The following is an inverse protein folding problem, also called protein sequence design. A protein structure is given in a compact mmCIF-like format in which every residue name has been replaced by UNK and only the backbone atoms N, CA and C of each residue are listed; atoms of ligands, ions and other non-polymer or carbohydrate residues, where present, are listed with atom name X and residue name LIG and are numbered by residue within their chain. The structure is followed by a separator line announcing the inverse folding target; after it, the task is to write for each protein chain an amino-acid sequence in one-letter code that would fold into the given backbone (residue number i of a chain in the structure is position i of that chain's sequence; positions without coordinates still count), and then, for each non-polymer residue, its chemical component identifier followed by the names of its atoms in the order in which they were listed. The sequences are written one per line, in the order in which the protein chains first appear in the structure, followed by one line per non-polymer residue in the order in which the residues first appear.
data_IF_581857296239
#
_entry.id   IF_581857296239
#
_cell.length_a   1.000
_cell.length_b   1.000
_cell.length_c   1.000
_cell.angle_alpha   90.00
_cell.angle_beta   90.00
_cell.angle_gamma   90.00
#
_symmetry.space_group_name_H-M   'P 1'
#
loop_
_entity.id
_entity.type
_entity.pdbx_description
1 polymer ?
#
# COMPACT_ATOMS: atom_id res chain seq x y z
N UNK A 1 -7.94 9.16 -12.80
CA UNK A 1 -7.50 9.73 -11.66
C UNK A 1 -6.27 9.15 -11.09
N UNK A 2 -5.53 9.08 -9.64
CA UNK A 2 -4.04 9.08 -9.73
C UNK A 2 -3.71 7.79 -8.59
N UNK A 3 -2.82 7.07 -9.06
CA UNK A 3 -2.31 5.59 -7.86
C UNK A 3 -1.41 5.94 -7.44
N UNK A 4 -0.90 5.81 -6.02
CA UNK A 4 -0.06 6.38 -5.29
C UNK A 4 0.62 4.70 -5.16
N UNK A 5 2.16 4.56 -5.53
CA UNK A 5 2.64 3.31 -4.76
C UNK A 5 2.37 2.04 -5.51
N UNK A 6 2.41 2.72 -7.20
CA UNK A 6 1.06 1.84 -8.43
C UNK A 6 2.00 0.48 -8.95
N UNK A 7 3.49 0.09 -7.95
CA UNK A 7 3.83 -1.08 -8.22
C UNK A 7 4.18 -1.19 -9.68
N UNK A 8 4.07 -2.94 -9.88
CA UNK A 8 4.26 -3.04 -10.97
C UNK A 8 2.83 -3.27 -12.22
N UNK A 9 1.95 -2.01 -11.78
CA UNK A 9 0.41 -1.61 -12.26
C UNK A 9 -0.60 -2.78 -12.55
N UNK A 10 -0.51 -3.61 -11.60
CA UNK A 10 -1.79 -4.76 -11.14
C UNK A 10 -2.91 -4.18 -11.40
N UNK A 11 -2.98 -2.89 -10.47
CA UNK A 11 -4.82 -2.13 -10.74
C UNK A 11 -4.61 -1.43 -11.93
N UNK A 12 -3.88 -1.03 -12.15
CA UNK A 12 -3.68 -0.27 -13.78
C UNK A 12 -3.84 -0.60 -15.03
N UNK A 13 -3.95 -2.14 -14.84
CA UNK A 13 -4.27 -2.69 -15.97
C UNK A 13 -6.05 -3.04 -15.91
N UNK A 14 -6.41 -2.83 -14.85
CA UNK A 14 -8.10 -3.24 -15.47
C UNK A 14 -8.26 -1.81 -15.33
N UNK A 15 -7.99 -0.67 -14.42
CA UNK A 15 -8.70 0.31 -14.68
C UNK A 15 -8.29 1.23 -16.04
N UNK A 16 -7.20 1.16 -16.66
CA UNK A 16 -7.26 1.87 -18.30
C UNK A 16 -7.86 0.71 -19.05
N UNK A 17 -7.68 -0.79 -18.88
CA UNK A 17 -8.84 -1.27 -19.50
C UNK A 17 -10.22 -1.24 -19.64
N UNK A 18 -10.87 -0.68 -18.59
CA UNK A 18 -12.35 -0.14 -18.05
C UNK A 18 -12.31 1.58 -18.90
N UNK A 19 -11.38 2.00 -19.17
CA UNK A 19 -11.20 3.31 -19.94
C UNK A 19 -11.05 4.47 -18.96
N UNK A 20 -9.79 4.34 -17.68
CA UNK A 20 -9.29 5.25 -16.64
C UNK A 20 -9.09 5.79 -17.32
N UNK A 21 -8.74 7.66 -17.21
CA UNK A 21 -7.40 8.44 -17.45
C UNK A 21 -7.44 8.65 -16.10
N UNK A 22 -5.92 7.09 -16.34
CA UNK A 22 -4.65 6.96 -15.25
C UNK A 22 -3.53 7.54 -15.02
N UNK A 23 -2.87 7.86 -13.87
CA UNK A 23 -1.62 8.07 -13.64
C UNK A 23 -1.27 7.54 -12.38
N UNK A 24 -0.10 7.05 -12.75
CA UNK A 24 0.35 6.31 -11.43
C UNK A 24 1.85 6.87 -11.22
N UNK A 25 2.16 6.70 -9.68
CA UNK A 25 3.40 7.21 -9.25
C UNK A 25 4.08 6.15 -8.40
N UNK A 26 4.92 5.43 -8.31
CA UNK A 26 5.85 4.57 -8.39
C UNK A 26 7.68 4.79 -8.05
N UNK A 27 8.09 4.22 -6.53
CA UNK A 27 9.05 4.68 -6.26
C UNK A 27 10.22 4.03 -6.81
N UNK A 28 10.14 2.71 -6.86
CA UNK A 28 10.88 1.81 -7.76
C UNK A 28 10.80 1.71 -9.37
N UNK A 29 11.82 2.21 -9.71
CA UNK A 29 12.03 2.27 -11.41
C UNK A 29 11.98 1.10 -12.31
N UNK A 30 12.42 0.30 -11.68
CA UNK A 30 12.04 -1.44 -11.87
C UNK A 30 10.79 -1.52 -12.23
N UNK A 31 9.74 -1.18 -10.76
CA UNK A 31 8.44 -2.14 -10.87
C UNK A 31 7.70 -0.93 -12.17
N UNK A 32 8.06 0.65 -11.76
CA UNK A 32 7.55 1.43 -13.28
C UNK A 32 8.09 0.65 -14.72
N UNK A 33 9.02 0.51 -14.52
CA UNK A 33 9.00 0.05 -15.87
C UNK A 33 8.60 -1.40 -16.39
N UNK A 34 8.29 -2.31 -15.32
CA UNK A 34 7.50 -3.90 -15.91
C UNK A 34 5.92 -3.25 -15.78
N UNK A 35 5.83 -1.99 -14.51
CA UNK A 35 4.24 -1.85 -15.32
C UNK A 35 4.33 -1.01 -16.92
N UNK A 36 5.19 0.05 -17.12
CA UNK A 36 4.96 0.35 -18.29
C UNK A 36 4.79 -0.75 -19.72
N UNK A 37 5.76 -2.04 -19.36
CA UNK A 37 5.47 -2.79 -20.51
C UNK A 37 4.68 -3.96 -20.26
N UNK A 38 4.11 -3.60 -19.25
CA UNK A 38 2.59 -4.47 -19.18
C UNK A 38 1.56 -3.88 -19.82
N UNK A 39 1.95 -2.08 -19.54
CA UNK A 39 0.35 -1.58 -19.98
C UNK A 39 1.26 -0.94 -21.11
N UNK A 40 1.97 -1.30 -22.86
CA UNK A 40 2.07 -0.80 -23.26
C UNK A 40 1.52 -1.02 -24.54
N UNK A 41 0.14 -2.04 -24.40
CA UNK A 41 -0.84 -1.90 -25.40
C UNK A 41 -1.63 -1.38 -25.52
N UNK A 42 -1.75 -0.38 -24.15
CA UNK A 42 -2.45 0.70 -24.37
C UNK A 42 -1.88 2.33 -24.48
N UNK A 43 -2.43 2.74 -25.06
CA UNK A 43 -1.64 4.67 -25.30
C UNK A 43 -1.76 5.11 -23.42
N UNK A 44 -2.04 4.71 -22.74
CA UNK A 44 -1.77 5.63 -21.60
C UNK A 44 -0.49 4.93 -20.41
N UNK A 45 0.42 4.04 -20.99
CA UNK A 45 1.69 3.16 -20.76
C UNK A 45 2.74 4.43 -19.86
N UNK A 46 2.64 5.55 -20.64
CA UNK A 46 3.31 6.88 -20.50
C UNK A 46 3.32 7.77 -19.05
N UNK A 47 1.84 6.92 -18.52
CA UNK A 47 1.31 7.39 -17.18
C UNK A 47 1.88 6.97 -16.05
N UNK A 48 3.02 5.90 -16.03
CA UNK A 48 3.62 5.74 -14.81
C UNK A 48 4.78 6.58 -14.96
N UNK A 49 4.82 6.94 -13.62
CA UNK A 49 6.36 7.77 -13.13
C UNK A 49 6.59 7.43 -11.93
N UNK A 50 8.56 7.43 -12.26
CA UNK A 50 8.84 7.58 -11.05
C UNK A 50 8.95 8.51 -10.38
N UNK A 51 8.68 7.97 -8.86
CA UNK A 51 8.38 9.10 -8.14
C UNK A 51 8.12 8.90 -6.78
N UNK A 52 8.52 9.90 -5.57
CA UNK A 52 8.20 9.76 -4.14
C UNK A 52 6.88 10.14 -3.60
N UNK A 53 6.04 9.33 -3.25
CA UNK A 53 4.73 9.69 -3.26
C UNK A 53 4.47 11.02 -2.06
N UNK A 54 5.78 10.64 -1.45
CA UNK A 54 5.77 12.32 -0.34
C UNK A 54 5.92 13.58 -0.82
N UNK A 55 6.05 13.29 -2.58
CA UNK A 55 7.41 14.53 -2.73
C UNK A 55 7.00 15.02 -4.23
N UNK A 56 6.12 14.10 -5.06
CA UNK A 56 5.42 14.09 -6.47
C UNK A 56 5.64 15.61 -6.78
N UNK A 57 5.30 15.71 -7.71
CA UNK A 57 4.85 17.20 -8.55
C UNK A 57 3.55 16.95 -10.21
N UNK A 58 2.54 17.18 -9.92
CA UNK A 58 1.76 17.19 -11.15
C UNK A 58 1.01 18.11 -11.31
N UNK A 59 1.17 18.69 -12.69
CA UNK A 59 0.22 19.92 -13.23
C UNK A 59 -0.67 19.74 -13.21
N UNK A 60 -1.87 18.99 -11.93
CA UNK A 60 -3.31 18.73 -12.75
C UNK A 60 -3.97 17.97 -11.42
N UNK A 61 -5.13 18.01 -11.57
CA UNK A 61 -6.27 17.67 -9.99
C UNK A 61 -6.55 16.51 -10.42
N UNK A 62 -7.03 15.97 -9.73
CA UNK A 62 -7.74 14.80 -10.00
C UNK A 62 -9.19 14.33 -9.18
N UNK A 63 -10.12 13.51 -9.75
CA UNK A 63 -11.12 12.79 -9.21
C UNK A 63 -11.00 12.06 -8.25
N UNK A 64 -10.03 11.37 -8.29
CA UNK A 64 -9.70 9.97 -7.35
C UNK A 64 -8.29 10.06 -7.29
N UNK A 65 -8.02 9.68 -5.71
CA UNK A 65 -6.14 9.81 -5.88
C UNK A 65 -6.54 8.60 -4.82
N UNK A 66 -5.74 7.35 -5.12
CA UNK A 66 -6.07 6.74 -3.87
C UNK A 66 -4.57 6.01 -4.05
N UNK A 67 -4.17 5.04 -2.50
CA UNK A 67 -2.93 4.26 -2.20
C UNK A 67 -3.62 3.15 -2.03
N UNK A 68 -2.81 1.77 -2.33
CA UNK A 68 -3.82 0.68 -1.74
C UNK A 68 -2.67 -0.13 -1.28
N UNK A 69 -2.90 -1.70 -0.64
CA UNK A 69 -2.10 -2.53 -0.49
C UNK A 69 -1.31 -2.64 0.48
N UNK A 70 -1.55 -1.57 1.92
CA UNK A 70 -0.65 -1.32 2.74
C UNK A 70 0.62 -0.35 2.45
N UNK A 71 0.57 -0.08 1.36
CA UNK A 71 1.87 1.05 0.94
C UNK A 71 1.79 2.32 1.69
N UNK A 72 1.06 2.55 2.07
CA UNK A 72 0.62 3.86 3.14
C UNK A 72 1.81 3.20 4.68
N UNK A 73 1.35 2.40 4.96
CA UNK A 73 2.40 1.54 6.10
C UNK A 73 3.96 1.79 5.94
N UNK A 74 4.24 1.98 5.01
CA UNK A 74 5.83 2.30 4.64
C UNK A 74 6.64 3.54 4.78
N UNK A 75 5.50 4.34 5.48
CA UNK A 75 5.57 5.87 5.68
C UNK A 75 5.68 5.60 7.45
N UNK A 76 7.16 5.46 7.81
CA UNK A 76 7.57 4.61 9.03
C UNK A 76 7.43 6.10 10.36
N UNK A 77 7.60 7.56 9.69
CA UNK A 77 7.56 8.29 10.92
C UNK A 77 6.15 9.67 10.69
N UNK A 78 5.97 10.16 11.41
CA UNK A 78 4.77 11.33 11.23
C UNK A 78 4.91 12.23 10.45
N UNK A 79 6.42 12.79 10.10
CA UNK A 79 6.82 13.37 9.06
C UNK A 79 6.90 13.27 7.63
N UNK A 80 7.24 11.63 7.19
CA UNK A 80 7.25 11.35 6.17
C UNK A 80 5.02 11.24 5.65
N UNK A 81 4.55 10.97 6.67
CA UNK A 81 2.81 10.39 6.49
C UNK A 81 2.27 11.75 6.40
N UNK A 82 3.01 13.00 7.06
CA UNK A 82 2.49 14.14 6.92
C UNK A 82 2.50 15.14 5.84
N UNK A 83 4.15 15.10 5.12
CA UNK A 83 4.79 15.12 3.79
C UNK A 83 3.93 14.59 2.58
N UNK A 84 3.58 13.08 2.78
CA UNK A 84 2.52 12.57 1.70
C UNK A 84 1.16 13.13 1.46
N UNK A 85 0.46 13.08 3.05
CA UNK A 85 -1.15 13.73 3.24
C UNK A 85 -1.01 15.37 2.43
N UNK A 86 0.44 15.88 2.63
CA UNK A 86 0.28 16.94 2.36
C UNK A 86 0.55 18.10 0.53
N UNK A 87 1.12 15.91 0.16
CA UNK A 87 1.13 16.42 -1.51
C UNK A 87 0.05 15.78 -2.01
N UNK A 88 -0.67 15.07 -1.61
CA UNK A 88 -1.94 14.49 -2.06
C UNK A 88 -2.49 15.76 -1.79
N UNK A 89 -3.14 16.11 -1.00
CA UNK A 89 -3.94 17.59 -1.25
C UNK A 89 -3.32 18.52 -2.65
N UNK A 90 -2.51 18.54 -3.01
CA UNK A 90 -2.18 19.87 -3.60
C UNK A 90 -2.76 19.27 -5.16
N UNK A 91 -2.67 17.82 -5.36
CA UNK A 91 -3.57 17.06 -6.44
C UNK A 91 -4.94 17.00 -6.38
N UNK A 92 -5.64 17.60 -5.58
CA UNK A 92 -6.95 17.40 -5.30
C UNK A 92 -7.91 18.69 -5.04
N UNK A 93 -9.07 18.37 -5.70
CA UNK A 93 -10.55 19.38 -5.89
C UNK A 93 -11.15 19.17 -4.96
N UNK A 94 -12.25 20.14 -4.63
CA UNK A 94 -13.35 19.76 -3.70
C UNK A 94 -14.17 19.05 -3.80
N UNK A 95 -14.26 18.53 -5.39
CA UNK A 95 -14.81 17.04 -5.49
C UNK A 95 -14.01 15.41 -5.81
N UNK A 96 -12.77 16.35 -5.59
CA UNK A 96 -11.96 14.49 -4.84
C UNK A 96 -12.49 13.91 -4.16
N UNK A 97 -12.07 11.98 -4.13
CA UNK A 97 -12.42 11.44 -3.37
C UNK A 97 -10.80 11.10 -3.02
N UNK A 98 -10.30 10.92 -1.94
CA UNK A 98 -9.06 10.12 -1.69
C UNK A 98 -9.39 9.00 -0.83
N UNK A 99 -8.86 7.82 -1.67
CA UNK A 99 -8.81 6.36 -0.74
C UNK A 99 -7.79 5.11 -0.26
N UNK A 100 -7.89 5.40 1.10
CA UNK A 100 -6.68 4.59 1.53
C UNK A 100 -7.20 3.33 1.86
N UNK A 101 -6.39 2.33 1.54
CA UNK A 101 -6.54 0.60 2.47
C UNK A 101 -4.92 0.20 2.74
N UNK A 102 -5.12 0.04 4.12
CA UNK A 102 -4.46 -0.72 4.93
C UNK A 102 -5.19 -1.90 5.72
N UNK A 103 -4.27 -2.75 6.08
CA UNK A 103 -5.33 -3.45 7.03
C UNK A 103 -5.24 -3.19 8.49
N UNK A 104 -5.97 -3.11 9.62
CA UNK A 104 -6.14 -3.52 10.62
C UNK A 104 -5.11 -3.91 11.48
N UNK A 105 -3.99 -3.39 12.43
CA UNK A 105 -3.48 -4.27 13.33
C UNK A 105 -3.51 -4.90 13.86
N UNK A 106 -3.25 -6.41 13.78
CA UNK A 106 -3.74 -7.33 14.62
C UNK A 106 -2.90 -7.64 16.05
N UNK A 107 -3.23 -7.38 17.17
CA UNK A 107 -1.85 -7.11 18.41
C UNK A 107 -1.36 -8.48 18.64
N UNK A 108 -2.72 -9.82 18.36
CA UNK A 108 -1.68 -11.30 18.99
C UNK A 108 -0.80 -11.21 17.56
N UNK A 109 -1.14 -11.09 16.24
CA UNK A 109 0.13 -10.90 15.28
C UNK A 109 1.09 -10.29 15.87
N UNK A 110 1.11 -8.79 16.13
CA UNK A 110 2.43 -8.17 16.77
C UNK A 110 2.78 -8.51 17.50
N UNK A 111 2.33 -9.04 18.66
CA UNK A 111 3.11 -9.27 19.99
C UNK A 111 3.77 -10.97 20.09
N UNK A 112 3.39 -12.21 18.94
CA UNK A 112 3.67 -13.14 18.71
C UNK A 112 5.37 -13.28 19.41
N UNK A 113 6.12 -14.14 20.13
CA UNK A 113 7.43 -14.48 20.41
C UNK A 113 8.46 -13.83 18.77
N UNK A 114 9.49 -13.23 19.71
CA UNK A 114 10.42 -13.13 18.25
C UNK A 114 10.67 -14.83 17.62
N UNK A 115 11.01 -14.61 16.27
CA UNK A 115 11.47 -15.80 15.68
C UNK A 115 10.21 -16.48 15.22
N UNK A 116 9.02 -16.53 15.95
CA UNK A 116 8.15 -17.52 15.52
C UNK A 116 7.99 -17.00 13.55
N UNK A 117 8.08 -17.80 13.06
CA UNK A 117 7.57 -17.68 11.51
C UNK A 117 6.06 -18.17 11.37
N UNK A 118 5.70 -17.94 10.72
CA UNK A 118 4.08 -18.02 10.16
C UNK A 118 3.92 -17.78 8.91
N UNK A 119 3.42 -19.01 7.79
CA UNK A 119 3.33 -19.19 6.65
C UNK A 119 2.53 -17.69 6.07
N UNK A 120 2.88 -17.51 5.24
CA UNK A 120 2.42 -15.74 4.08
C UNK A 120 1.86 -15.88 3.12
N UNK A 121 2.56 -16.81 2.24
CA UNK A 121 2.16 -17.42 0.98
C UNK A 121 2.84 -18.49 0.13
N UNK A 122 2.29 -19.12 -0.60
CA UNK A 122 3.11 -20.11 -1.50
C UNK A 122 2.73 -19.85 -3.00
N UNK A 123 3.82 -20.33 -4.16
CA UNK A 123 3.48 -19.80 -5.60
C UNK A 123 4.23 -20.94 -5.75
N UNK A 124 4.25 -20.72 -7.28
CA UNK A 124 5.09 -21.37 -8.48
C UNK A 124 5.84 -20.29 -9.26
N UNK A 125 7.05 -20.42 -9.14
CA UNK A 125 8.04 -19.34 -9.65
C UNK A 125 8.05 -19.73 -11.12
N UNK A 126 7.47 -18.62 -12.22
CA UNK A 126 7.38 -18.43 -13.33
C UNK A 126 8.69 -19.09 -14.33
N UNK A 127 9.45 -19.53 -13.76
CA UNK A 127 11.37 -19.50 -14.39
C UNK A 127 11.30 -20.83 -14.09
N UNK A 128 11.70 -21.14 -12.74
CA UNK A 128 11.93 -22.74 -12.23
C UNK A 128 10.63 -23.37 -12.62
N UNK A 129 9.48 -23.41 -12.32
CA UNK A 129 8.75 -24.02 -11.97
C UNK A 129 8.48 -24.49 -10.64
N UNK A 130 9.33 -24.49 -9.56
CA UNK A 130 9.61 -25.01 -8.52
C UNK A 130 8.36 -24.09 -7.60
N UNK A 131 7.99 -24.85 -6.70
CA UNK A 131 7.29 -24.38 -5.61
C UNK A 131 7.95 -23.24 -4.41
N UNK A 132 7.56 -21.85 -4.43
CA UNK A 132 8.23 -21.36 -3.31
C UNK A 132 7.11 -21.11 -2.09
N UNK A 133 7.61 -21.42 -0.82
CA UNK A 133 7.27 -20.83 0.48
C UNK A 133 7.55 -19.88 0.94
N UNK A 134 6.79 -19.19 1.44
CA UNK A 134 7.08 -17.46 2.19
C UNK A 134 6.19 -17.99 3.45
N UNK A 135 7.51 -17.77 4.42
CA UNK A 135 7.18 -17.27 5.61
C UNK A 135 7.41 -15.95 6.59
N UNK A 136 6.70 -15.69 7.43
CA UNK A 136 7.25 -14.42 7.92
C UNK A 136 7.50 -14.30 9.77
N UNK A 137 8.37 -13.70 9.61
CA UNK A 137 8.69 -13.23 11.48
C UNK A 137 8.77 -12.08 11.57
N UNK A 138 8.31 -11.22 12.78
CA UNK A 138 8.72 -9.79 12.77
C UNK A 138 8.96 -9.84 14.24
N UNK A 139 9.11 -8.40 14.29
CA UNK A 139 9.77 -7.55 15.64
C UNK A 139 8.47 -6.51 15.55
N UNK A 140 7.97 -6.58 16.74
CA UNK A 140 7.20 -5.38 16.79
C UNK A 140 7.79 -4.00 18.09
N UNK A 141 8.22 -3.00 17.82
CA UNK A 141 8.50 -2.01 18.66
C UNK A 141 7.77 -0.48 19.20
N UNK A 142 7.20 -1.35 20.62
CA UNK A 142 5.40 -0.58 20.91
C UNK A 142 5.59 1.15 21.03
N UNK A 143 6.74 1.29 21.37
CA UNK A 143 7.05 2.85 21.15
C UNK A 143 7.57 3.77 19.99
N UNK A 144 7.90 2.74 19.12
CA UNK A 144 7.63 3.86 17.93
C UNK A 144 6.28 3.05 16.69
N UNK A 145 5.84 2.26 17.41
CA UNK A 145 4.82 1.16 16.41
C UNK A 145 5.36 0.74 15.32
N UNK A 146 6.30 0.12 15.22
CA UNK A 146 6.87 -0.24 13.77
C UNK A 146 7.61 -1.40 13.88
N UNK A 147 6.63 -2.49 12.99
CA UNK A 147 6.24 -3.80 12.90
C UNK A 147 7.80 -3.97 11.85
N UNK A 148 8.71 -4.21 12.27
CA UNK A 148 10.21 -5.10 11.50
C UNK A 148 9.57 -6.58 11.09
N UNK A 149 9.58 -6.53 9.63
CA UNK A 149 8.87 -7.68 8.75
C UNK A 149 10.39 -8.71 8.56
N UNK A 150 10.26 -9.72 8.21
CA UNK A 150 11.42 -10.97 7.81
C UNK A 150 10.63 -11.70 7.03
N UNK A 151 10.76 -11.54 5.51
CA UNK A 151 10.22 -12.84 4.79
C UNK A 151 11.13 -13.74 4.17
N UNK A 152 11.13 -14.87 4.52
CA UNK A 152 11.95 -16.23 4.84
C UNK A 152 11.57 -16.74 3.58
N UNK A 153 12.21 -16.84 2.74
CA UNK A 153 11.28 -17.91 1.31
C UNK A 153 12.35 -19.22 0.97
N UNK A 154 11.50 -20.17 0.65
CA UNK A 154 12.04 -21.14 0.61
C UNK A 154 11.91 -22.32 -0.63
N UNK A 155 12.51 -23.61 -0.78
CA UNK A 155 12.08 -24.04 -1.83
C UNK A 155 11.62 -25.12 -1.44
N UNK A 156 10.56 -26.34 -2.17
CA UNK A 156 10.48 -27.39 -2.08
C UNK A 156 10.92 -28.49 -1.25
N UNK A 157 12.14 -28.44 -1.09
CA UNK A 157 13.04 -29.07 0.14
C UNK A 157 12.91 -28.72 1.43
N UNK A 158 12.74 -27.24 1.62
CA UNK A 158 12.57 -25.88 2.80
C UNK A 158 14.39 -25.67 2.88
N UNK A 159 14.89 -25.43 2.31
CA UNK A 159 16.12 -24.72 1.92
C UNK A 159 15.48 -23.30 1.97
N UNK A 160 16.38 -22.05 2.78
CA UNK A 160 16.31 -20.73 2.49
C UNK A 160 17.01 -20.79 1.17
N UNK A 161 16.61 -20.17 0.13
CA UNK A 161 16.65 -19.06 -0.86
C UNK A 161 17.54 -17.81 -0.37
N UNK A 162 16.32 -17.04 -0.07
CA UNK A 162 16.88 -15.69 0.76
C UNK A 162 15.62 -15.23 1.53
N UNK A 163 16.50 -14.03 2.41
CA UNK A 163 15.10 -12.91 3.01
C UNK A 163 15.32 -11.80 2.35
N UNK A 164 14.21 -11.45 2.84
CA UNK A 164 13.55 -9.91 2.68
C UNK A 164 13.49 -9.18 3.97
N UNK A 165 14.11 -7.81 4.11
CA UNK A 165 13.61 -7.23 5.38
C UNK A 165 12.76 -5.99 5.17
N UNK A 166 11.70 -5.71 5.47
CA UNK A 166 11.24 -4.17 5.61
C UNK A 166 10.11 -4.13 6.98
N UNK A 167 10.49 -2.89 6.52
CA UNK A 167 9.13 -2.17 8.05
C UNK A 167 8.23 -1.28 7.77
N UNK A 168 6.79 -1.66 8.70
CA UNK A 168 5.71 -1.35 8.56
C UNK A 168 5.20 -0.44 9.45
N UNK A 169 5.11 0.86 9.77
CA UNK A 169 4.02 1.74 11.04
C UNK A 169 2.77 1.25 11.19
N UNK A 170 2.64 0.50 12.49
CA UNK A 170 0.97 0.06 12.14
C UNK A 170 0.12 1.31 12.93
N UNK A 171 -0.28 1.78 12.17
CA UNK A 171 -1.70 2.30 12.34
C UNK A 171 -3.22 1.60 12.73
N UNK A 172 -3.19 2.04 13.94
CA UNK A 172 -4.77 1.51 14.47
C UNK A 172 -6.06 2.87 14.93
N UNK A 173 -7.28 2.31 13.94
CA UNK A 173 -7.92 3.30 13.49
C UNK A 173 -8.14 4.63 14.51
N UNK A 174 -8.05 4.29 15.33
CA UNK A 174 -8.39 5.68 16.37
C UNK A 174 -7.38 6.78 15.88
N UNK A 175 -5.31 6.52 15.89
CA UNK A 175 -4.42 7.53 15.63
C UNK A 175 -4.82 7.22 13.70
N UNK A 176 -5.15 6.27 12.92
CA UNK A 176 -5.20 7.10 11.47
C UNK A 176 -6.23 8.19 11.30
N UNK A 177 -7.35 7.85 12.26
CA UNK A 177 -8.56 9.15 12.46
C UNK A 177 -7.77 10.28 12.61
N UNK A 178 -7.02 10.53 13.70
CA UNK A 178 -6.47 11.48 14.29
C UNK A 178 -5.59 11.98 13.32
N UNK A 179 -4.40 11.04 12.74
CA UNK A 179 -3.42 11.92 11.29
C UNK A 179 -3.87 12.50 10.59
N UNK A 180 -5.09 11.50 9.65
CA UNK A 180 -6.23 12.49 9.19
C UNK A 180 -6.99 13.70 9.18
N UNK A 181 -7.69 13.51 10.49
CA UNK A 181 -8.12 15.62 10.47
C UNK A 181 -7.00 15.83 11.06
N UNK A 182 -5.89 15.73 11.46
CA UNK A 182 -5.19 16.93 11.67
C UNK A 182 -4.33 17.30 10.41
N UNK A 183 -4.32 16.41 9.64
CA UNK A 183 -4.24 17.26 8.11
C UNK A 183 -5.38 17.57 7.59
N UNK A 184 -6.43 17.76 8.22
CA UNK A 184 -7.62 18.63 7.07
C UNK A 184 -8.09 17.66 6.43
N UNK A 185 -7.90 16.61 6.70
CA UNK A 185 -9.14 15.79 5.68
C UNK A 185 -10.52 15.38 6.48
N UNK A 186 -11.90 15.66 5.68
CA UNK A 186 -13.07 15.35 6.30
C UNK A 186 -13.05 13.17 5.76
N UNK A 187 -13.31 12.70 6.94
CA UNK A 187 -13.70 11.12 6.98
C UNK A 187 -14.91 11.33 6.66
N UNK A 188 -14.78 10.72 5.32
CA UNK A 188 -16.96 10.75 4.33
C UNK A 188 -17.31 9.52 5.27
N UNK A 189 -16.66 8.23 4.82
CA UNK A 189 -16.71 6.60 5.05
C UNK A 189 -15.78 5.79 5.53
N UNK A 190 -15.57 5.41 6.61
CA UNK A 190 -14.77 4.20 6.84
C UNK A 190 -15.44 2.88 7.08
N UNK A 191 -14.68 1.85 5.84
CA UNK A 191 -15.27 0.33 5.78
C UNK A 191 -14.06 -0.52 6.11
N UNK A 192 -14.46 -1.78 6.79
CA UNK A 192 -14.01 -2.86 7.04
C UNK A 192 -13.59 -3.77 6.37
N UNK A 193 -14.35 -3.50 4.84
CA UNK A 193 -13.71 -4.43 4.01
C UNK A 193 -14.81 -4.27 2.28
N UNK A 194 -14.26 -4.75 1.46
CA UNK A 194 -14.05 -4.36 0.31
C UNK A 194 -15.61 -4.35 -0.06
N UNK A 195 -16.85 -4.83 0.62
CA UNK A 195 -18.30 -4.78 0.25
C UNK A 195 -19.15 -3.75 0.92
N UNK A 196 -17.99 -2.27 1.44
CA UNK A 196 -18.11 -1.20 2.18
C UNK A 196 -19.10 -1.70 3.76
N UNK A 197 -18.18 -3.12 4.30
CA UNK A 197 -19.38 -2.75 6.11
C UNK A 197 -18.92 -1.90 6.48
N UNK A 198 -19.32 -1.37 7.60
CA UNK A 198 -18.36 -0.17 8.71
C UNK A 198 -17.43 -0.97 9.20
N UNK A 199 -16.76 -0.41 9.55
CA UNK A 199 -15.21 -0.67 10.23
C UNK A 199 -15.41 -0.61 11.37
N UNK A 200 -14.86 -1.79 12.22
CA UNK A 200 -15.15 -1.91 13.48
C UNK A 200 -14.56 -3.10 14.12
N UNK A 201 -14.27 -3.47 15.39
CA UNK A 201 -13.02 -4.03 16.13
C UNK A 201 -12.78 -5.28 15.60
N UNK A 202 -13.89 -6.05 14.60
CA UNK A 202 -13.32 -7.25 13.94
C UNK A 202 -12.68 -6.95 12.26
N UNK A 203 -12.78 -6.26 11.80
CA UNK A 203 -12.38 -5.61 10.51
C UNK A 203 -11.12 -5.84 10.37
N UNK A 204 -10.57 -6.72 10.01
CA UNK A 204 -9.57 -7.12 8.80
C UNK A 204 -8.58 -5.80 8.25
N UNK A 205 -9.81 -4.75 7.25
CA UNK A 205 -9.16 -3.83 6.45
C UNK A 205 -9.75 -2.58 7.59
N UNK A 206 -9.08 -1.41 6.90
CA UNK A 206 -9.30 0.02 7.33
C UNK A 206 -9.28 0.54 5.32
N UNK A 207 -10.11 1.12 5.57
CA UNK A 207 -10.42 2.17 3.84
C UNK A 207 -11.15 2.88 4.27
N UNK A 208 -10.53 4.37 4.33
CA UNK A 208 -10.94 5.03 4.39
C UNK A 208 -11.38 5.92 3.23
N UNK A 209 -12.69 6.80 2.97
CA UNK A 209 -13.32 7.63 1.86
C UNK A 209 -13.17 8.76 2.24
N UNK A 210 -12.25 9.87 1.68
CA UNK A 210 -12.19 11.06 2.16
C UNK A 210 -12.27 11.74 1.13
N UNK A 211 -12.34 13.02 1.82
CA UNK A 211 -12.36 14.71 1.03
C UNK A 211 -11.91 16.00 1.71
N UNK A 212 -11.64 17.16 0.73
CA UNK A 212 -10.95 17.77 1.37
C UNK A 212 -12.25 18.68 2.74
#
# INVERSE_FOLDING_TARGET
MLELASGTGRLAYSLIRDGADYTGIELSSQFAELAKKKLNKYSNSQNILVGDMRSFKLDRKFDLIFIGFNSFLHLLNDNDANSFLSCVKKHMHSQTRFIIDIFTPNPLFLYRPEGIQIPVLEYSDSVSKKIIKVEESNKYDIDSEINDLTWHFYDDEANILFTENFSMKMYFPSKMNQLLIDNGFNILNQWGDYYKMPLNDTSKLQIYNLSL
#
